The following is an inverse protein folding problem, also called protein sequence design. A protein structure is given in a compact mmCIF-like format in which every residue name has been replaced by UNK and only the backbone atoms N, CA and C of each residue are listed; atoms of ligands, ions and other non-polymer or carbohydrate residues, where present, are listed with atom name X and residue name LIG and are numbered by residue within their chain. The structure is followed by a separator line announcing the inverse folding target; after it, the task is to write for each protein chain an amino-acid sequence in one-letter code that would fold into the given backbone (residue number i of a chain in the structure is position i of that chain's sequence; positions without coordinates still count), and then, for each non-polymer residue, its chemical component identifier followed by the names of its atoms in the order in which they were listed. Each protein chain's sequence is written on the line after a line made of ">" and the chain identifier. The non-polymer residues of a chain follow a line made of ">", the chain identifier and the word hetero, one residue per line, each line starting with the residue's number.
data_IF_918627141237
#
_entry.id   IF_918627141237
#
_cell.length_a   1.000
_cell.length_b   1.000
_cell.length_c   1.000
_cell.angle_alpha   90.00
_cell.angle_beta   90.00
_cell.angle_gamma   90.00
#
_symmetry.space_group_name_H-M   'P 1'
#
loop_
_entity.id
_entity.type
_entity.pdbx_description
1 polymer ?
#
# COMPACT_ATOMS: atom_id res chain seq x y z
N UNK A 1 4.24 -19.55 -10.42
CA UNK A 1 2.67 -19.49 -10.04
C UNK A 1 2.14 -19.44 -11.88
N UNK A 2 0.75 -19.29 -12.17
CA UNK A 2 0.56 -20.08 -13.01
C UNK A 2 0.31 -18.82 -13.80
N UNK A 3 -0.02 -19.12 -15.14
CA UNK A 3 -0.49 -17.58 -16.18
C UNK A 3 -1.47 -17.25 -16.20
N UNK A 4 -3.06 -17.76 -15.57
CA UNK A 4 -3.83 -17.61 -14.54
C UNK A 4 -4.03 -16.65 -13.58
N UNK A 5 -2.95 -16.59 -13.25
CA UNK A 5 -2.56 -15.61 -11.79
C UNK A 5 -1.83 -14.08 -12.12
N UNK A 6 -2.17 -13.88 -12.98
CA UNK A 6 -1.18 -12.94 -13.67
C UNK A 6 -2.23 -11.40 -14.57
N UNK A 7 -2.00 -10.31 -14.07
CA UNK A 7 -2.76 -9.09 -15.40
C UNK A 7 -1.66 -8.00 -15.35
N UNK A 8 -1.86 -7.10 -16.37
CA UNK A 8 -1.19 -5.83 -16.42
C UNK A 8 -0.92 -5.02 -15.35
N UNK A 9 -0.27 -4.28 -15.08
CA UNK A 9 0.18 -3.15 -14.17
C UNK A 9 -1.21 -2.72 -13.98
N UNK A 10 -1.91 -2.12 -13.72
CA UNK A 10 -3.03 -1.46 -13.39
C UNK A 10 -2.41 0.12 -13.71
N UNK A 11 -2.61 1.32 -14.68
CA UNK A 11 -2.62 2.81 -14.18
C UNK A 11 -2.50 3.29 -13.01
N UNK A 12 -3.40 2.76 -11.54
CA UNK A 12 -3.75 3.24 -10.43
C UNK A 12 -2.48 2.98 -10.06
N UNK A 13 -1.26 1.90 -10.31
CA UNK A 13 -0.27 1.52 -10.00
C UNK A 13 0.64 2.19 -10.50
N UNK A 14 0.84 3.15 -11.24
CA UNK A 14 1.57 3.92 -12.39
C UNK A 14 2.36 4.89 -11.30
N UNK A 15 3.96 5.51 -10.89
CA UNK A 15 4.80 5.81 -10.20
C UNK A 15 3.74 7.63 -10.55
N UNK A 16 3.90 8.23 -9.60
CA UNK A 16 3.04 9.53 -9.73
C UNK A 16 4.31 10.76 -10.70
N UNK A 17 5.33 10.58 -10.43
CA UNK A 17 5.96 11.41 -10.95
C UNK A 17 6.52 10.79 -12.47
N UNK A 18 6.50 9.49 -12.91
CA UNK A 18 7.02 9.56 -13.86
C UNK A 18 6.04 9.04 -15.06
N UNK A 19 4.76 8.95 -14.34
CA UNK A 19 3.62 8.06 -15.13
C UNK A 19 4.15 7.27 -15.46
N UNK A 20 4.90 6.24 -15.37
CA UNK A 20 5.28 4.51 -15.59
C UNK A 20 4.99 3.88 -14.25
N UNK A 21 5.07 2.46 -14.90
CA UNK A 21 5.57 1.59 -13.57
C UNK A 21 6.68 1.78 -12.97
N UNK A 22 6.67 1.13 -12.02
CA UNK A 22 8.45 1.46 -10.93
C UNK A 22 9.29 0.06 -11.36
N UNK A 23 10.19 0.66 -11.93
CA UNK A 23 11.53 -0.08 -12.34
C UNK A 23 12.01 -0.58 -11.33
N UNK A 24 12.50 0.11 -10.57
CA UNK A 24 13.45 0.10 -9.03
C UNK A 24 12.68 0.08 -7.75
N UNK A 25 13.01 -0.83 -6.53
CA UNK A 25 12.54 -0.71 -5.49
C UNK A 25 13.39 0.32 -4.77
N UNK A 26 12.82 0.68 -4.06
CA UNK A 26 13.02 2.21 -3.07
C UNK A 26 14.39 1.69 -2.61
N UNK A 27 14.13 0.68 -1.93
CA UNK A 27 15.23 0.50 -0.61
C UNK A 27 16.75 -0.08 -1.64
N UNK A 28 16.46 -0.77 -2.14
CA UNK A 28 18.24 -1.88 -2.45
C UNK A 28 18.39 -1.15 -4.23
N UNK A 29 17.69 -0.63 -4.84
CA UNK A 29 17.82 0.00 -6.70
C UNK A 29 17.29 -1.22 -7.29
N UNK A 30 17.30 -2.76 -7.00
CA UNK A 30 16.89 -3.89 -7.32
C UNK A 30 16.33 -3.73 -8.71
N UNK A 31 15.80 -4.28 -9.76
CA UNK A 31 15.18 -4.29 -11.35
C UNK A 31 14.20 -4.82 -10.53
N UNK A 32 13.11 -4.33 -10.78
CA UNK A 32 11.63 -4.89 -10.63
C UNK A 32 10.62 -5.66 -11.67
N UNK A 33 11.17 -4.72 -12.65
CA UNK A 33 10.06 -5.28 -13.82
C UNK A 33 10.55 -6.82 -14.50
N UNK A 34 11.44 -7.69 -13.71
CA UNK A 34 11.69 -8.77 -14.62
C UNK A 34 10.84 -9.92 -13.85
N UNK A 35 11.96 -10.40 -13.20
CA UNK A 35 11.44 -11.83 -12.10
C UNK A 35 11.52 -11.40 -10.19
N UNK A 36 10.73 -9.89 -10.06
CA UNK A 36 11.13 -9.89 -8.64
C UNK A 36 9.72 -9.61 -8.20
N UNK A 37 9.36 -10.35 -7.56
CA UNK A 37 7.95 -9.81 -6.48
C UNK A 37 8.11 -8.50 -5.54
N UNK A 38 7.05 -7.69 -5.84
CA UNK A 38 7.25 -6.44 -5.00
C UNK A 38 6.08 -6.25 -5.15
N UNK A 39 5.60 -4.94 -3.54
CA UNK A 39 4.69 -4.40 -3.42
C UNK A 39 4.59 -2.80 -3.57
N UNK A 40 3.51 -2.23 -4.49
CA UNK A 40 3.49 -0.89 -4.36
C UNK A 40 2.39 -0.48 -3.41
N UNK A 41 2.91 0.73 -3.04
CA UNK A 41 1.93 1.47 -1.92
C UNK A 41 1.61 2.85 -2.46
N UNK A 42 0.77 3.41 -2.21
CA UNK A 42 0.01 4.94 -2.69
C UNK A 42 -1.13 5.76 -2.14
N UNK A 43 -0.27 6.51 -1.49
CA UNK A 43 -1.23 7.48 -0.47
C UNK A 43 -1.66 8.38 -1.06
N UNK A 44 -3.12 8.81 -1.14
CA UNK A 44 -4.31 9.94 -1.85
C UNK A 44 -4.83 10.39 -0.32
N UNK A 45 -4.77 12.44 -0.96
CA UNK A 45 -5.50 13.32 -0.17
C UNK A 45 -6.17 13.71 -1.44
N UNK A 46 -7.58 13.05 -1.02
CA UNK A 46 -8.81 13.77 -1.67
C UNK A 46 -9.18 15.39 -1.55
N UNK A 47 -9.26 16.30 -2.11
CA UNK A 47 -9.88 18.02 -1.36
C UNK A 47 -11.80 17.97 -1.73
N UNK A 48 -12.22 17.72 -0.26
CA UNK A 48 -13.30 18.38 -0.63
C UNK A 48 -14.25 19.26 -1.25
N UNK A 49 -15.40 18.73 -1.88
CA UNK A 49 -15.56 19.74 -2.86
C UNK A 49 -14.98 19.84 -4.22
N UNK A 50 -14.04 18.93 -4.63
CA UNK A 50 -13.41 19.18 -5.45
C UNK A 50 -13.27 17.39 -6.52
N UNK A 51 -13.11 17.72 -7.74
CA UNK A 51 -12.38 16.11 -8.22
C UNK A 51 -10.94 16.09 -8.31
N UNK A 52 -10.39 17.02 -7.74
CA UNK A 52 -8.88 16.81 -7.45
C UNK A 52 -8.27 15.70 -6.40
N UNK A 53 -7.25 14.80 -6.35
CA UNK A 53 -6.58 14.11 -5.45
C UNK A 53 -5.20 14.55 -5.69
N UNK A 54 -4.71 14.50 -4.42
CA UNK A 54 -2.63 14.79 -4.87
C UNK A 54 -2.52 13.07 -4.39
N UNK A 55 -1.60 12.76 -4.69
CA UNK A 55 -0.79 11.38 -4.20
C UNK A 55 0.16 11.78 -3.55
N UNK A 56 0.00 11.63 -1.87
CA UNK A 56 0.99 12.34 -1.05
C UNK A 56 2.35 11.63 -0.91
N UNK A 57 2.39 10.31 -1.43
CA UNK A 57 3.10 9.58 -1.51
C UNK A 57 3.02 8.00 -2.70
N UNK A 58 4.25 7.89 -3.12
CA UNK A 58 4.28 6.31 -3.62
C UNK A 58 5.33 5.94 -4.01
N UNK A 59 5.26 4.49 -3.95
CA UNK A 59 6.63 4.01 -4.08
C UNK A 59 6.42 2.31 -4.19
N UNK A 60 7.85 1.48 -4.50
CA UNK A 60 7.95 0.01 -5.10
C UNK A 60 8.74 -0.17 -4.15
N UNK A 61 8.49 -1.46 -2.92
CA UNK A 61 9.49 -1.97 -2.35
C UNK A 61 9.37 -3.92 -2.91
N UNK A 62 10.67 -4.78 -3.29
CA UNK A 62 10.86 -5.86 -3.56
C UNK A 62 10.76 -6.37 -2.54
N UNK A 63 9.93 -7.96 -2.27
CA UNK A 63 9.85 -8.50 -1.07
C UNK A 63 10.93 -9.17 -0.16
N UNK A 64 11.91 -8.97 -0.51
CA UNK A 64 12.88 -9.41 0.40
C UNK A 64 13.39 -8.04 1.59
N UNK A 65 13.25 -6.42 0.51
CA UNK A 65 12.96 -5.27 1.70
C UNK A 65 11.96 -5.05 2.18
N UNK A 66 10.92 -5.27 2.30
CA UNK A 66 10.06 -5.68 2.64
C UNK A 66 9.82 -6.16 3.70
N UNK A 67 10.35 -7.27 3.48
CA UNK A 67 10.42 -8.41 4.85
C UNK A 67 11.17 -8.48 5.56
N UNK A 68 12.44 -7.57 5.28
CA UNK A 68 13.36 -7.05 6.20
C UNK A 68 13.05 -6.05 7.07
N UNK A 69 12.32 -4.71 6.61
CA UNK A 69 11.50 -3.85 7.46
C UNK A 69 10.36 -4.40 7.95
N UNK A 70 9.66 -5.24 8.00
CA UNK A 70 8.65 -6.25 8.76
C UNK A 70 9.42 -6.97 10.23
N UNK A 71 10.75 -7.90 9.80
CA UNK A 71 11.76 -7.95 11.45
C UNK A 71 12.18 -7.20 11.92
N UNK A 72 12.24 -5.74 11.65
CA UNK A 72 12.45 -4.64 12.49
C UNK A 72 11.40 -4.05 13.35
N UNK A 73 10.00 -4.82 12.85
CA UNK A 73 8.63 -4.57 14.06
C UNK A 73 9.33 -5.40 15.04
N UNK A 74 8.78 -4.67 16.39
CA UNK A 74 8.54 -5.18 17.68
C UNK A 74 7.63 -6.60 17.49
N UNK A 75 8.20 -7.87 18.13
CA UNK A 75 6.52 -9.44 18.66
C UNK A 75 5.73 -8.61 18.74
N UNK A 76 5.31 -7.45 19.70
CA UNK A 76 3.88 -7.54 20.13
C UNK A 76 3.20 -6.95 19.09
N UNK A 77 3.94 -5.90 18.69
CA UNK A 77 3.09 -5.11 17.09
C UNK A 77 2.99 -5.70 15.91
N UNK A 78 3.70 -6.82 15.49
CA UNK A 78 3.45 -7.75 14.94
C UNK A 78 2.73 -8.34 15.13
N UNK A 79 2.38 -9.05 16.35
CA UNK A 79 1.33 -9.96 16.99
C UNK A 79 0.10 -9.02 16.64
N UNK A 80 -0.27 -7.90 17.38
CA UNK A 80 -1.52 -7.26 16.93
C UNK A 80 -1.49 -6.63 16.13
N UNK A 81 -0.76 -5.99 14.61
CA UNK A 81 -1.27 -6.02 13.61
C UNK A 81 -1.96 -7.49 12.87
N UNK A 82 -1.01 -8.14 13.15
CA UNK A 82 -1.60 -9.68 12.25
C UNK A 82 -3.15 -10.33 13.18
N UNK A 83 -3.41 -10.14 14.29
CA UNK A 83 -4.57 -10.34 14.67
C UNK A 83 -5.62 -9.28 14.20
N UNK A 84 -5.48 -8.11 13.99
CA UNK A 84 -5.88 -7.08 13.86
C UNK A 84 -6.78 -6.99 12.05
N UNK A 85 -5.38 -7.38 11.17
CA UNK A 85 -5.90 -7.82 9.31
C UNK A 85 -6.42 -9.58 9.67
N UNK A 86 -6.32 -10.37 10.38
CA UNK A 86 -6.90 -11.35 10.24
C UNK A 86 -8.49 -11.33 10.81
N UNK A 87 -8.72 -10.45 11.70
CA UNK A 87 -10.10 -10.12 12.44
C UNK A 87 -10.79 -9.30 11.02
N UNK A 88 -10.44 -8.36 10.26
CA UNK A 88 -11.15 -7.13 9.72
C UNK A 88 -10.39 -7.13 8.19
N UNK A 89 -9.51 -7.47 7.94
CA UNK A 89 -9.01 -7.11 6.19
C UNK A 89 -10.42 -8.55 5.59
N UNK A 90 -10.80 -7.98 5.22
CA UNK A 90 -11.86 -8.77 4.45
C UNK A 90 -11.42 -8.20 2.47
N UNK A 91 -11.10 -9.36 2.25
CA UNK A 91 -9.92 -8.94 0.72
C UNK A 91 -11.76 -9.97 0.03
N UNK A 92 -12.19 -8.72 -1.43
CA UNK A 92 -12.87 -9.21 -2.12
C UNK A 92 -12.58 -10.14 -2.80
N UNK A 93 -13.22 -11.52 -2.95
CA UNK A 93 -13.05 -12.49 -3.29
C UNK A 93 -14.07 -12.70 -4.41
N UNK A 94 -13.01 -12.12 -5.59
CA UNK A 94 -13.44 -12.08 -6.69
C UNK A 94 -13.35 -13.36 -6.99
N UNK A 95 -14.96 -13.69 -8.19
CA UNK A 95 -15.07 -15.43 -8.36
C UNK A 95 -13.83 -15.39 -9.46
N UNK A 96 -13.05 -16.76 -9.20
CA UNK A 96 -11.36 -17.16 -9.92
C UNK A 96 -12.16 -17.00 -11.25
N UNK A 97 -13.26 -16.57 -11.81
CA UNK A 97 -13.50 -16.40 -13.34
C UNK A 97 -13.67 -15.42 -13.66
N UNK A 98 -13.38 -13.97 -12.93
CA UNK A 98 -13.06 -13.03 -13.65
C UNK A 98 -11.62 -12.60 -13.98
N UNK A 99 -11.48 -12.57 -15.12
CA UNK A 99 -9.84 -12.70 -15.68
C UNK A 99 -10.05 -11.53 -17.27
N UNK A 100 -9.71 -10.03 -16.65
CA UNK A 100 -8.93 -9.59 -15.56
C UNK A 100 -9.53 -9.47 -14.26
N UNK A 101 -9.03 -9.29 -13.76
CA UNK A 101 -9.94 -8.46 -11.98
C UNK A 101 -10.31 -7.25 -12.24
N UNK A 102 -10.94 -6.60 -11.92
CA UNK A 102 -11.92 -5.40 -11.93
C UNK A 102 -10.89 -4.80 -10.88
N UNK A 103 -10.18 -3.61 -11.37
CA UNK A 103 -9.58 -3.02 -10.67
C UNK A 103 -10.06 -2.03 -9.57
N UNK A 104 -10.91 -1.43 -9.93
CA UNK A 104 -12.21 -0.21 -9.90
C UNK A 104 -12.74 -0.92 -8.67
N UNK A 105 -13.68 -2.36 -8.84
CA UNK A 105 -14.51 -3.23 -7.98
C UNK A 105 -13.63 -3.34 -6.70
N UNK A 106 -12.22 -3.68 -7.07
CA UNK A 106 -11.02 -3.95 -5.47
C UNK A 106 -10.95 -2.71 -5.00
N UNK A 107 -10.63 -1.74 -5.25
CA UNK A 107 -10.79 -0.33 -4.85
C UNK A 107 -11.62 0.38 -4.10
N UNK A 108 -13.01 0.33 -4.73
CA UNK A 108 -13.85 0.94 -4.40
C UNK A 108 -14.39 1.20 -3.15
N UNK A 109 -13.87 -0.32 -1.98
CA UNK A 109 -14.32 0.46 -0.66
C UNK A 109 -13.12 0.39 0.08
N UNK A 110 -12.79 0.45 0.81
CA UNK A 110 -11.93 0.27 2.23
C UNK A 110 -12.15 -1.35 2.59
N UNK A 111 -10.77 -2.11 2.78
CA UNK A 111 -10.56 -3.46 3.21
C UNK A 111 -10.72 -3.91 4.22
N UNK A 112 -11.15 -2.70 5.30
CA UNK A 112 -11.31 -2.80 7.21
C UNK A 112 -12.14 -2.23 7.39
N UNK A 113 -12.78 -0.73 6.61
CA UNK A 113 -13.94 -0.23 7.17
C UNK A 113 -15.30 -0.54 6.39
N UNK A 114 -14.54 -1.18 4.93
CA UNK A 114 -16.06 -1.07 4.51
C UNK A 114 -17.00 -0.20 3.92
N UNK A 115 -16.06 1.31 4.07
CA UNK A 115 -16.37 2.82 3.79
C UNK A 115 -15.88 3.36 2.40
N UNK A 116 -17.29 3.39 1.55
CA UNK A 116 -16.99 3.54 -0.23
C UNK A 116 -15.80 4.82 -0.36
N UNK A 117 -14.67 4.43 -1.57
CA UNK A 117 -14.05 4.91 -1.74
C UNK A 117 -14.65 6.91 -2.41
N UNK A 118 -15.99 6.82 -2.55
CA UNK A 118 -16.33 8.05 -2.91
C UNK A 118 -16.70 8.88 -0.99
N UNK A 119 -16.35 8.53 -0.11
CA UNK A 119 -17.25 8.85 1.20
C UNK A 119 -15.59 9.54 2.00
N UNK A 120 -14.35 7.96 1.38
CA UNK A 120 -13.17 8.55 2.21
C UNK A 120 -12.62 9.90 1.25
N UNK A 121 -12.25 10.95 2.44
CA UNK A 121 -10.77 11.86 2.00
C UNK A 121 -9.45 11.45 1.96
N UNK A 122 -8.75 10.56 2.34
CA UNK A 122 -7.65 10.24 2.66
C UNK A 122 -7.62 8.08 2.27
N UNK A 123 -6.14 8.01 1.67
CA UNK A 123 -6.52 6.42 1.45
C UNK A 123 -5.30 6.05 1.51
N UNK A 124 -5.14 4.45 1.52
CA UNK A 124 -3.91 4.22 0.48
C UNK A 124 -3.84 3.02 -0.30
N UNK A 125 -3.40 2.73 -1.15
CA UNK A 125 -3.69 1.41 -2.09
C UNK A 125 -2.63 0.95 -2.04
N UNK A 126 -2.60 -0.69 -2.01
CA UNK A 126 -2.07 -1.61 -2.02
C UNK A 126 -1.95 -2.69 -3.31
N UNK A 127 -0.80 -3.26 -3.59
CA UNK A 127 -0.93 -4.23 -4.91
C UNK A 127 0.51 -4.60 -4.77
N UNK A 128 0.11 -6.34 -5.01
CA UNK A 128 1.54 -7.17 -5.20
C UNK A 128 1.65 -7.40 -6.29
N UNK A 129 2.85 -7.46 -7.13
CA UNK A 129 3.15 -7.63 -8.16
C UNK A 129 4.46 -8.69 -8.19
N UNK A 130 4.60 -8.71 -9.34
CA UNK A 130 5.57 -10.26 -10.18
C UNK A 130 6.05 -9.76 -11.52
N UNK A 131 7.58 -9.26 -11.45
CA UNK A 131 7.76 -8.68 -12.66
C UNK A 131 7.03 -7.16 -13.13
N UNK A 132 6.55 -7.50 -14.29
CA UNK A 132 5.65 -6.13 -14.99
C UNK A 132 4.15 -6.94 -14.71
N UNK A 133 3.86 -7.85 -13.93
CA UNK A 133 2.38 -8.36 -13.63
C UNK A 133 2.01 -7.71 -12.36
N UNK A 134 0.54 -7.48 -11.91
CA UNK A 134 -0.52 -7.70 -10.88
C UNK A 134 -0.54 -9.13 -10.71
N UNK A 135 -0.11 -9.54 -9.33
CA UNK A 135 -0.41 -10.97 -8.97
C UNK A 135 -1.96 -10.80 -8.54
N UNK A 136 -2.94 -11.15 -9.23
CA UNK A 136 -4.31 -11.31 -8.82
C UNK A 136 -4.85 -12.60 -7.84
N UNK A 137 -4.11 -13.57 -7.00
CA UNK A 137 -4.31 -14.12 -6.20
C UNK A 137 -4.53 -13.49 -5.15
N UNK A 138 -3.48 -12.31 -4.70
CA UNK A 138 -3.39 -11.22 -3.66
C UNK A 138 -4.10 -9.53 -4.11
N UNK A 139 -5.70 -9.98 -3.92
CA UNK A 139 -6.39 -8.73 -4.47
C UNK A 139 -5.83 -7.37 -4.19
N UNK A 140 -5.79 -6.92 -5.02
CA UNK A 140 -5.52 -4.82 -4.30
C UNK A 140 -6.48 -4.75 -3.26
N UNK A 141 -5.95 -3.77 -2.75
CA UNK A 141 -7.03 -3.41 -1.65
C UNK A 141 -6.62 -1.63 -1.04
N UNK A 142 -7.66 -1.14 -0.48
CA UNK A 142 -7.74 -0.22 0.00
C UNK A 142 -7.85 -0.09 1.24
N UNK A 143 -7.10 0.85 2.03
CA UNK A 143 -7.36 1.24 3.72
C UNK A 143 -7.35 2.65 3.43
N UNK A 144 -8.68 2.93 4.42
CA UNK A 144 -9.30 4.31 4.33
C UNK A 144 -8.26 4.61 5.76
N UNK A 145 -8.05 6.29 5.97
CA UNK A 145 -7.52 7.12 7.08
C UNK A 145 -7.89 6.65 8.50
N UNK A 146 -9.03 6.12 8.36
CA UNK A 146 -9.84 5.76 9.47
C UNK A 146 -9.48 4.07 10.13
N UNK A 147 -9.40 3.48 9.16
CA UNK A 147 -8.55 2.26 9.47
C UNK A 147 -7.17 2.18 10.27
N UNK A 148 -6.19 3.33 9.63
CA UNK A 148 -5.04 3.39 9.53
C UNK A 148 -4.82 4.00 10.88
N UNK A 149 -5.62 4.71 11.44
CA UNK A 149 -6.06 5.50 12.80
C UNK A 149 -6.12 4.47 14.23
N UNK A 150 -7.15 2.83 13.76
CA UNK A 150 -6.94 2.24 14.55
C UNK A 150 -5.91 1.19 14.99
N UNK A 151 -4.89 1.23 13.47
CA UNK A 151 -3.50 0.35 13.34
C UNK A 151 -2.70 1.27 14.32
N UNK A 152 -2.26 2.48 14.26
CA UNK A 152 -1.53 3.34 14.69
C UNK A 152 -1.42 2.71 16.24
N UNK A 153 -2.39 3.14 17.46
CA UNK A 153 -1.88 2.37 18.61
C UNK A 153 -1.77 0.66 18.86
N UNK A 154 -1.51 -0.23 17.71
CA UNK A 154 -1.10 -1.58 18.01
C UNK A 154 0.03 -1.75 17.85
N UNK A 155 0.95 -0.47 17.12
CA UNK A 155 1.69 -0.67 16.89
C UNK A 155 3.24 0.03 18.50
N UNK A 156 4.30 -0.45 18.77
CA UNK A 156 4.94 0.01 20.05
C UNK A 156 5.84 1.78 19.26
N UNK A 157 5.96 1.73 20.34
CA UNK A 157 7.11 3.17 19.60
C UNK A 157 8.13 3.11 18.90
N UNK A 158 9.18 1.98 19.29
CA UNK A 158 10.15 1.50 18.84
C UNK A 158 9.66 0.72 17.44
N UNK A 159 8.85 0.30 16.83
CA UNK A 159 8.32 0.13 15.73
C UNK A 159 8.36 1.60 14.87
N UNK A 160 6.92 2.45 15.68
CA UNK A 160 6.67 3.29 15.19
C UNK A 160 8.04 4.73 14.58
N UNK A 161 8.96 4.57 15.70
CA UNK A 161 10.59 5.18 15.37
C UNK A 161 10.94 4.76 14.13
N UNK A 162 11.17 3.21 14.09
CA UNK A 162 11.88 2.64 12.77
C UNK A 162 10.63 2.79 11.41
N UNK A 163 9.47 3.14 10.95
CA UNK A 163 9.01 3.64 10.16
C UNK A 163 8.96 5.35 9.50
N UNK A 164 8.87 5.79 11.14
CA UNK A 164 9.70 7.14 10.90
C UNK A 164 10.96 7.19 9.76
N UNK A 165 12.23 6.47 10.62
CA UNK A 165 13.16 6.37 9.97
C UNK A 165 13.11 5.99 8.73
N UNK A 166 11.97 4.92 8.26
CA UNK A 166 12.28 4.62 6.73
C UNK A 166 11.86 5.79 6.29
N UNK A 167 10.53 6.41 6.80
CA UNK A 167 10.10 7.37 5.64
C UNK A 167 10.95 8.60 5.24
N UNK A 168 11.47 8.63 6.68
CA UNK A 168 12.63 9.90 6.49
C UNK A 168 13.93 9.87 5.69
N UNK A 169 13.96 8.80 5.22
CA UNK A 169 15.13 8.40 4.61
C UNK A 169 14.88 7.99 3.11
N UNK A 170 13.90 7.31 2.87
CA UNK A 170 13.63 7.16 1.45
C UNK A 170 12.62 7.72 0.75
N UNK A 171 11.65 8.68 1.12
CA UNK A 171 10.43 9.41 0.76
C UNK A 171 10.64 10.66 0.59
N UNK A 172 11.80 11.51 1.61
CA UNK A 172 12.08 12.96 1.52
C UNK A 172 11.14 13.37 1.05
N UNK A 173 9.85 13.56 2.41
CA UNK A 173 8.49 14.37 1.90
C UNK A 173 9.05 15.96 1.82
N UNK A 174 8.34 16.49 0.62
CA UNK A 174 8.41 17.62 0.30
C UNK A 174 8.33 18.87 1.71
N UNK A 175 9.25 19.77 2.18
CA UNK A 175 8.97 20.57 2.80
C UNK A 175 8.05 21.21 2.74
N UNK A 176 7.34 21.33 2.00
CA UNK A 176 6.16 22.37 2.27
C UNK A 176 4.96 21.42 2.17
N UNK A 177 5.13 20.52 2.23
CA UNK A 177 4.07 19.40 2.79
C UNK A 177 4.48 18.99 4.03
N UNK A 178 4.92 19.56 4.77
CA UNK A 178 5.00 19.31 6.50
C UNK A 178 3.90 20.44 6.98
N UNK A 179 2.68 19.59 6.60
CA UNK A 179 1.33 19.58 7.50
C UNK A 179 1.96 18.42 8.88
N UNK A 180 1.59 18.80 9.79
CA UNK A 180 2.27 17.56 10.99
C UNK A 180 1.99 16.20 10.76
N UNK A 181 3.21 15.85 10.38
CA UNK A 181 2.76 14.33 9.78
C UNK A 181 1.95 13.52 11.02
N UNK A 182 0.96 12.78 10.37
CA UNK A 182 -0.05 12.15 10.79
C UNK A 182 0.55 10.43 10.85
N UNK A 183 0.67 10.13 12.27
CA UNK A 183 1.03 8.89 12.36
C UNK A 183 0.66 7.21 11.13
N UNK A 184 -0.74 7.93 10.94
CA UNK A 184 -1.65 7.57 9.72
C UNK A 184 -0.81 7.45 8.13
N UNK A 185 0.43 8.46 8.23
CA UNK A 185 0.88 8.73 6.86
C UNK A 185 2.45 7.79 6.71
N UNK A 186 2.44 6.71 7.29
CA UNK A 186 3.63 6.23 7.12
C UNK A 186 3.73 4.34 7.86
N UNK A 187 2.45 3.95 7.65
CA UNK A 187 2.12 2.82 7.77
C UNK A 187 2.19 1.56 6.87
N UNK A 188 3.04 0.75 6.78
CA UNK A 188 3.52 -0.15 5.70
C UNK A 188 2.91 -1.26 5.75
N UNK A 189 1.96 -1.86 4.95
CA UNK A 189 1.34 -2.56 5.46
C UNK A 189 1.78 -3.76 3.98
N UNK A 190 2.59 -5.07 4.92
CA UNK A 190 3.04 -5.91 3.85
C UNK A 190 2.82 -7.02 3.71
#
# INVERSE_FOLDING_TARGET
>A
MSASDLQEIPKVFYSYQSQKAFCNCLVCNCYLLDDETYVIEKAYKKHLGYTAQDVVFDYAICLTCALKIRKEFSTDSLAKINAYFSKHLVMSSHPLQKNPIDIDQCLAQCAIKKTSITEITNYQIYGHFHGNKLIKSISPYLISQSAIEEIIPLISNNTQDMLNDFYNRHLNPDPEMFVPKQPSDQLIFI
#
